data_IF_736701564157
#
_entry.id   IF_736701564157
#
_cell.length_a   1.000
_cell.length_b   1.000
_cell.length_c   1.000
_cell.angle_alpha   90.00
_cell.angle_beta   90.00
_cell.angle_gamma   90.00
#
_symmetry.space_group_name_H-M   'P 1'
#
loop_
_entity.id
_entity.type
_entity.pdbx_description
1 polymer ?
#
# COMPACT_ATOMS: atom_id res chain seq x y z
N UNK A 1 -11.78 -27.82 -11.66
CA UNK A 1 -12.14 -26.47 -10.96
C UNK A 1 -12.03 -26.11 -9.94
N UNK A 2 -11.54 -26.41 -8.43
CA UNK A 2 -11.27 -25.73 -7.70
C UNK A 2 -9.88 -25.00 -7.24
N UNK A 3 -9.09 -25.38 -8.31
CA UNK A 3 -7.69 -24.42 -8.01
C UNK A 3 -7.87 -23.22 -8.82
N UNK A 4 -8.55 -22.85 -9.59
CA UNK A 4 -9.26 -21.11 -10.10
C UNK A 4 -9.53 -20.76 -8.97
N UNK A 5 -10.59 -20.82 -8.29
CA UNK A 5 -11.13 -19.96 -6.85
C UNK A 5 -9.85 -19.88 -5.59
N UNK A 6 -8.92 -20.52 -5.87
CA UNK A 6 -7.62 -20.51 -4.70
C UNK A 6 -6.68 -19.15 -5.32
N UNK A 7 -6.41 -19.50 -6.89
CA UNK A 7 -5.94 -18.11 -7.59
C UNK A 7 -6.83 -17.01 -7.51
N UNK A 8 -8.20 -17.16 -7.67
CA UNK A 8 -8.96 -15.73 -7.21
C UNK A 8 -8.73 -15.60 -6.06
N UNK A 9 -8.42 -16.31 -4.91
CA UNK A 9 -7.86 -15.74 -3.51
C UNK A 9 -6.66 -14.78 -3.30
N UNK A 10 -5.58 -15.65 -4.16
CA UNK A 10 -4.61 -14.58 -4.17
C UNK A 10 -4.01 -12.95 -5.14
N UNK A 11 -5.68 -13.10 -5.72
CA UNK A 11 -5.36 -11.61 -6.17
C UNK A 11 -5.25 -10.55 -5.07
N UNK A 12 -3.63 -10.18 -4.90
CA UNK A 12 -3.10 -9.09 -4.24
C UNK A 12 -3.30 -7.61 -5.01
N UNK A 13 -4.61 -7.28 -4.80
CA UNK A 13 -4.87 -6.21 -5.81
C UNK A 13 -5.16 -5.19 -4.69
N UNK A 14 -4.68 -5.48 -3.26
CA UNK A 14 -4.54 -4.15 -2.45
C UNK A 14 -3.09 -3.27 -2.58
N UNK A 15 -2.21 -3.68 -3.28
CA UNK A 15 -1.05 -2.66 -2.69
C UNK A 15 -1.05 -2.15 -4.11
N UNK A 16 -2.09 -2.21 -5.04
CA UNK A 16 -2.05 -1.33 -6.24
C UNK A 16 -3.20 0.21 -6.15
N UNK A 17 -3.96 0.24 -5.38
CA UNK A 17 -4.68 0.96 -5.11
C UNK A 17 -4.43 2.90 -5.07
N UNK A 18 -3.38 2.93 -5.00
CA UNK A 18 -2.68 3.98 -5.11
C UNK A 18 -1.46 4.21 -5.27
N UNK A 19 -1.01 5.61 -5.77
CA UNK A 19 0.62 5.37 -5.93
C UNK A 19 1.02 6.76 -6.58
N UNK A 20 2.24 7.27 -5.78
CA UNK A 20 2.71 8.30 -5.81
C UNK A 20 4.24 8.60 -6.47
N UNK A 21 4.95 9.50 -6.62
CA UNK A 21 6.30 9.75 -6.63
C UNK A 21 7.18 8.96 -5.51
N UNK A 22 8.02 8.16 -5.25
CA UNK A 22 9.01 8.02 -3.89
C UNK A 22 9.62 8.83 -3.40
N UNK A 23 9.68 9.93 -4.03
CA UNK A 23 10.14 11.50 -3.56
C UNK A 23 10.22 12.36 -4.67
N UNK A 24 10.02 13.55 -3.90
CA UNK A 24 10.30 14.99 -4.56
C UNK A 24 11.23 16.02 -3.40
N UNK A 25 11.24 16.53 -4.70
CA UNK A 25 12.36 18.03 -4.42
C UNK A 25 12.05 18.93 -4.47
N UNK A 26 12.40 20.19 -3.58
CA UNK A 26 11.74 21.30 -3.86
C UNK A 26 12.84 22.37 -3.24
N UNK A 27 12.85 24.06 -4.05
CA UNK A 27 13.60 24.90 -3.68
C UNK A 27 12.77 25.48 -2.17
N UNK A 28 13.69 26.17 -1.70
CA UNK A 28 13.06 26.99 -0.56
C UNK A 28 12.42 27.80 -0.75
N UNK A 29 11.08 28.19 -0.78
CA UNK A 29 10.91 29.66 -0.72
C UNK A 29 9.28 29.25 -2.05
N UNK A 30 9.82 28.15 -2.23
CA UNK A 30 8.99 27.88 -4.06
C UNK A 30 8.00 27.21 -3.69
N UNK A 31 7.11 26.61 -4.91
CA UNK A 31 5.81 25.88 -4.14
C UNK A 31 6.48 24.50 -5.21
N UNK A 32 6.08 23.09 -4.32
CA UNK A 32 6.24 21.73 -4.26
C UNK A 32 4.72 21.09 -5.03
N UNK A 33 4.12 20.58 -5.92
CA UNK A 33 3.09 19.59 -6.25
C UNK A 33 3.73 18.10 -6.71
N UNK A 34 2.95 17.55 -5.72
CA UNK A 34 2.99 16.15 -5.54
C UNK A 34 1.65 15.67 -6.35
N UNK A 35 1.62 14.18 -7.06
CA UNK A 35 0.35 13.87 -7.36
C UNK A 35 0.47 12.29 -7.43
N UNK A 36 -0.74 11.93 -6.96
CA UNK A 36 -1.31 10.75 -6.12
C UNK A 36 -2.29 9.80 -7.42
N UNK A 37 -1.98 9.01 -8.41
CA UNK A 37 -2.83 7.80 -8.80
C UNK A 37 -3.55 7.31 -8.02
N UNK A 38 -4.73 6.80 -8.36
CA UNK A 38 -5.37 5.58 -7.54
C UNK A 38 -5.99 5.02 -9.00
N UNK A 39 -6.55 4.01 -8.29
CA UNK A 39 -7.62 2.72 -9.42
C UNK A 39 -8.99 3.20 -8.90
N UNK A 40 -9.48 3.12 -9.97
CA UNK A 40 -11.26 3.18 -9.91
C UNK A 40 -11.69 2.62 -8.89
N UNK A 41 -12.94 3.51 -8.34
CA UNK A 41 -13.69 3.28 -6.96
C UNK A 41 -13.15 3.76 -5.63
N UNK A 42 -12.39 4.74 -6.32
CA UNK A 42 -12.33 5.30 -5.14
C UNK A 42 -12.21 7.11 -5.51
N UNK A 43 -13.53 7.80 -6.52
CA UNK A 43 -13.24 8.41 -6.92
C UNK A 43 -14.33 9.46 -6.07
N UNK A 44 -15.45 8.66 -5.35
CA UNK A 44 -16.06 9.90 -4.39
C UNK A 44 -15.66 9.78 -3.05
N UNK A 45 -14.17 9.36 -2.92
CA UNK A 45 -13.68 8.91 -1.18
C UNK A 45 -12.91 10.33 -0.97
N UNK A 46 -12.90 10.86 0.18
CA UNK A 46 -11.49 11.77 0.61
C UNK A 46 -10.18 11.24 0.40
N UNK A 47 -9.79 12.44 -0.04
CA UNK A 47 -8.27 12.26 -0.26
C UNK A 47 -7.83 13.34 0.79
N UNK A 48 -6.56 12.34 1.03
CA UNK A 48 -5.26 13.26 2.26
C UNK A 48 -3.93 13.06 1.93
N UNK A 49 -3.86 14.85 2.60
CA UNK A 49 -2.37 14.67 2.65
C UNK A 49 -1.74 14.61 4.23
N UNK A 50 -0.67 13.86 4.19
CA UNK A 50 -0.42 13.62 5.89
C UNK A 50 1.02 13.81 6.30
N UNK A 51 1.99 14.56 7.01
CA UNK A 51 3.27 14.31 7.38
C UNK A 51 3.73 13.90 8.51
N UNK A 52 4.71 13.11 8.14
CA UNK A 52 5.61 12.39 9.81
C UNK A 52 5.50 11.14 8.96
N UNK A 53 6.71 10.28 9.96
CA UNK A 53 7.33 8.54 9.30
C UNK A 53 6.48 7.95 10.00
N UNK A 54 5.51 8.03 11.12
CA UNK A 54 4.81 6.80 11.58
C UNK A 54 3.41 7.21 10.77
N UNK A 55 2.44 6.38 10.00
CA UNK A 55 1.87 6.47 9.50
C UNK A 55 -0.01 6.31 10.60
N UNK A 56 0.56 5.71 11.46
CA UNK A 56 -1.20 6.02 11.97
C UNK A 56 -0.59 7.22 13.17
N UNK A 57 0.07 8.39 12.86
CA UNK A 57 0.13 9.35 13.69
C UNK A 57 0.48 10.77 13.07
N UNK A 58 0.14 10.33 12.27
CA UNK A 58 1.40 11.35 11.03
C UNK A 58 -0.20 12.92 10.90
N UNK A 59 0.25 13.63 11.10
CA UNK A 59 -0.10 15.24 10.96
C UNK A 59 -0.98 15.63 9.88
N UNK A 60 -2.55 15.09 10.00
CA UNK A 60 -2.81 15.69 8.37
C UNK A 60 -3.24 17.23 8.30
N UNK A 61 -2.55 17.24 7.27
CA UNK A 61 -2.34 18.43 7.15
C UNK A 61 -3.87 19.60 5.67
N UNK A 62 -4.05 18.15 4.94
CA UNK A 62 -5.28 18.86 4.07
C UNK A 62 -6.21 17.79 3.30
N UNK A 63 -7.15 17.56 3.64
CA UNK A 63 -8.15 17.13 3.10
C UNK A 63 -9.72 17.26 2.64
N UNK A 64 -9.71 16.42 1.16
CA UNK A 64 -11.01 16.62 0.09
C UNK A 64 -12.17 16.18 1.00
N UNK A 65 -13.47 16.99 0.61
CA UNK A 65 -14.37 16.05 1.09
C UNK A 65 -15.29 14.75 0.21
N UNK A 66 -14.07 14.52 -1.03
CA UNK A 66 -15.00 13.59 -1.82
C UNK A 66 -15.27 14.38 -2.76
N UNK A 67 -15.31 15.28 -2.80
CA UNK A 67 -15.94 16.04 -4.17
C UNK A 67 -14.17 16.40 -5.15
N UNK A 68 -14.57 16.95 -6.17
CA UNK A 68 -13.30 17.93 -7.12
C UNK A 68 -13.20 19.52 -6.69
N UNK A 69 -13.63 20.09 -5.73
CA UNK A 69 -13.14 21.01 -5.10
C UNK A 69 -12.09 21.05 -4.30
N UNK A 70 -11.14 22.33 -4.60
CA UNK A 70 -9.83 22.47 -3.98
C UNK A 70 -9.92 22.97 -2.65
N UNK A 71 -9.87 21.76 -1.82
CA UNK A 71 -9.47 22.38 -0.69
C UNK A 71 -7.58 22.96 -0.15
N UNK A 72 -8.11 24.35 0.67
CA UNK A 72 -6.52 24.90 0.85
C UNK A 72 -6.55 25.50 2.54
N UNK A 73 -5.30 24.60 2.84
CA UNK A 73 -5.73 25.07 4.83
C UNK A 73 -3.74 25.51 4.54
N UNK A 74 -3.69 26.70 5.18
CA UNK A 74 -2.14 27.33 5.44
C UNK A 74 -1.57 27.30 4.07
N UNK A 75 -1.03 26.97 3.56
CA UNK A 75 0.17 26.72 2.69
C UNK A 75 -0.11 25.56 1.62
N UNK A 76 -1.17 24.43 1.94
CA UNK A 76 -1.44 23.26 1.56
C UNK A 76 -2.53 23.32 0.66
N UNK A 77 -2.64 23.15 -0.62
CA UNK A 77 -3.63 22.55 -1.27
C UNK A 77 -3.68 21.02 -1.55
N UNK A 78 -4.95 20.60 -1.87
CA UNK A 78 -5.18 19.72 -2.13
C UNK A 78 -6.57 19.77 -3.35
N UNK A 79 -6.30 18.71 -4.42
CA UNK A 79 -7.78 18.72 -5.39
C UNK A 79 -7.69 17.39 -5.53
N UNK A 80 -9.04 16.61 -5.75
CA UNK A 80 -8.84 15.55 -6.41
C UNK A 80 -9.25 15.99 -8.18
N UNK A 81 -9.02 15.01 -9.29
CA UNK A 81 -9.30 14.82 -10.48
C UNK A 81 -10.12 13.70 -10.83
N UNK A 82 -11.08 13.47 -10.50
CA UNK A 82 -11.62 11.91 -10.78
C UNK A 82 -11.90 11.82 -11.82
N UNK A 83 -12.36 12.45 -13.38
CA UNK A 83 -12.02 11.96 -14.46
C UNK A 83 -10.20 10.70 -15.09
N UNK A 84 -9.16 11.59 -14.12
CA UNK A 84 -7.94 11.44 -14.45
C UNK A 84 -7.52 10.20 -13.24
N UNK A 85 -8.62 10.25 -12.10
CA UNK A 85 -8.21 9.19 -11.03
C UNK A 85 -6.44 9.56 -10.64
N UNK A 86 -6.49 10.73 -9.91
CA UNK A 86 -5.23 11.19 -9.76
C UNK A 86 -5.74 13.10 -8.71
N UNK A 87 -5.68 12.96 -7.22
CA UNK A 87 -5.37 14.28 -6.73
C UNK A 87 -3.91 14.64 -7.09
N UNK A 88 -3.94 16.02 -6.58
CA UNK A 88 -2.54 16.89 -6.51
C UNK A 88 -2.75 17.46 -5.46
N UNK A 89 -1.44 17.42 -4.78
CA UNK A 89 -1.33 18.29 -3.45
C UNK A 89 -0.46 19.52 -3.77
N UNK A 90 -0.29 20.82 -3.53
CA UNK A 90 0.71 21.30 -3.72
C UNK A 90 0.68 22.01 -2.03
N UNK A 91 2.27 22.46 -2.12
CA UNK A 91 2.87 23.07 -0.72
C UNK A 91 3.17 24.31 -1.43
N UNK A 92 3.01 25.35 -1.14
CA UNK A 92 3.40 26.72 -1.15
C UNK A 92 4.65 26.87 -0.05
N UNK A 93 5.52 27.77 -0.71
CA UNK A 93 6.67 28.64 0.38
C UNK A 93 7.01 27.75 1.03
N UNK A 94 7.83 26.71 0.75
CA UNK A 94 7.95 25.29 1.33
C UNK A 94 9.30 26.18 1.47
N UNK A 95 9.63 25.35 3.10
CA UNK A 95 11.07 25.62 4.16
C UNK A 95 11.72 24.57 4.04
N UNK A 96 13.06 24.90 4.44
CA UNK A 96 14.22 23.63 4.87
C UNK A 96 13.13 22.77 5.65
N UNK A 97 12.33 23.38 6.80
CA UNK A 97 11.55 22.65 7.90
C UNK A 97 10.55 21.71 7.16
N UNK A 98 10.48 21.83 5.72
CA UNK A 98 8.98 21.04 5.19
C UNK A 98 9.64 19.54 4.86
N UNK A 99 11.10 19.48 4.88
CA UNK A 99 11.86 18.14 4.64
C UNK A 99 10.90 16.84 5.53
N UNK A 100 10.21 16.18 4.97
CA UNK A 100 9.86 15.04 5.53
C UNK A 100 9.54 13.82 5.13
N UNK A 101 9.01 13.10 5.92
CA UNK A 101 7.99 11.82 4.95
C UNK A 101 6.66 12.08 5.00
N UNK A 102 6.12 12.38 3.67
CA UNK A 102 4.65 12.57 3.62
C UNK A 102 3.70 11.35 3.10
N UNK A 103 2.03 11.40 3.19
CA UNK A 103 1.41 10.34 3.15
C UNK A 103 0.43 10.79 1.95
N UNK A 104 -0.05 10.45 0.77
CA UNK A 104 -1.08 10.46 0.28
C UNK A 104 -1.64 9.46 0.75
N UNK A 105 -3.40 9.67 0.83
CA UNK A 105 -4.17 8.61 1.36
C UNK A 105 -5.94 8.65 1.00
N UNK A 106 -5.97 7.92 1.26
CA UNK A 106 -7.78 7.63 0.73
C UNK A 106 -8.20 7.01 1.76
N UNK A 107 -9.36 7.70 2.66
CA UNK A 107 -9.80 7.67 3.67
C UNK A 107 -11.15 6.56 3.15
N UNK A 108 -11.46 5.44 3.71
CA UNK A 108 -12.17 4.38 3.65
C UNK A 108 -13.06 3.69 5.20
N UNK A 109 -13.93 3.08 4.99
CA UNK A 109 -14.84 2.22 6.26
C UNK A 109 -12.92 0.91 6.68
N UNK A 110 -12.63 0.98 8.12
CA UNK A 110 -11.66 0.49 7.98
C UNK A 110 -10.03 1.09 7.67
N UNK A 111 -9.03 0.46 7.80
CA UNK A 111 -7.89 1.05 7.72
C UNK A 111 -7.68 1.65 5.99
N UNK A 112 -7.35 3.42 5.94
CA UNK A 112 -6.97 3.74 4.78
C UNK A 112 -6.20 2.96 3.72
N UNK A 113 -6.28 3.61 2.75
CA UNK A 113 -5.02 3.50 1.72
C UNK A 113 -4.14 4.00 1.36
N UNK A 114 -2.89 4.17 1.46
CA UNK A 114 -1.89 5.26 0.97
C UNK A 114 -0.38 4.63 0.59
N UNK A 115 0.37 5.74 0.25
CA UNK A 115 1.84 5.61 -0.52
C UNK A 115 2.76 6.63 0.61
N UNK A 116 3.85 6.39 0.76
CA UNK A 116 4.54 7.19 1.32
C UNK A 116 5.73 8.22 0.48
N UNK A 117 5.42 9.22 0.78
CA UNK A 117 6.60 9.78 -0.24
C UNK A 117 7.19 10.62 0.39
N UNK A 118 8.89 11.05 0.13
CA UNK A 118 9.62 11.49 0.48
C UNK A 118 10.20 13.10 0.09
N UNK A 119 9.70 14.44 0.84
CA UNK A 119 9.72 15.40 0.23
C UNK A 119 11.59 15.57 0.98
N UNK A 120 12.09 16.70 0.19
CA UNK A 120 13.23 17.21 0.39
C UNK A 120 13.57 18.44 0.39
N UNK A 121 13.49 19.05 0.85
CA UNK A 121 13.63 20.77 0.50
C UNK A 121 14.61 21.46 1.05
N UNK A 122 15.54 21.91 -0.59
CA UNK A 122 16.87 22.24 -1.00
C UNK A 122 17.02 24.18 -0.84
N UNK A 123 17.95 24.57 0.16
CA UNK A 123 18.13 26.05 1.13
C UNK A 123 18.60 26.43 -0.61
N UNK A 124 18.03 27.92 -0.72
CA UNK A 124 18.01 29.05 -1.88
C UNK A 124 19.88 28.62 -2.10
N UNK A 125 20.31 29.14 -1.49
CA UNK A 125 22.14 28.84 -1.45
C UNK A 125 22.08 27.98 -2.67
N UNK A 126 22.22 26.65 -2.40
CA UNK A 126 23.10 25.39 -3.33
C UNK A 126 22.70 26.35 -4.42
N UNK A 127 21.82 27.11 -5.41
CA UNK A 127 21.49 27.58 -6.79
C UNK A 127 22.48 28.27 -6.92
N UNK A 128 22.70 29.23 -6.21
CA UNK A 128 23.60 30.48 -6.42
C UNK A 128 24.93 29.92 -6.39
N UNK A 129 25.81 29.01 -5.81
CA UNK A 129 26.67 28.00 -5.37
C UNK A 129 27.01 27.36 -7.25
N UNK A 130 25.95 26.91 -8.03
CA UNK A 130 26.35 26.14 -8.80
C UNK A 130 26.85 26.80 -10.28
N UNK A 131 26.60 28.31 -10.22
CA UNK A 131 27.22 28.84 -11.05
C UNK A 131 28.64 28.91 -11.58
N UNK A 132 29.45 28.87 -10.07
CA UNK A 132 30.94 28.72 -10.41
C UNK A 132 31.67 27.36 -10.30
N UNK A 133 31.58 26.80 -11.12
CA UNK A 133 33.16 25.37 -11.12
C UNK A 133 33.00 23.69 -11.19
N UNK A 134 33.13 23.27 -11.91
CA UNK A 134 31.99 21.99 -11.91
C UNK A 134 33.99 21.14 -10.75
N UNK A 135 33.22 20.45 -9.46
CA UNK A 135 34.19 19.75 -8.74
C UNK A 135 33.93 18.79 -7.83
N UNK A 136 33.55 17.25 -8.94
CA UNK A 136 32.91 15.66 -8.63
C UNK A 136 33.27 15.51 -6.84
N UNK A 137 32.55 15.18 -6.18
CA UNK A 137 32.43 15.19 -5.00
C UNK A 137 31.74 13.49 -5.37
N UNK A 138 32.48 12.44 -5.20
CA UNK A 138 31.72 10.82 -5.42
C UNK A 138 31.89 10.96 -3.80
N UNK A 139 30.08 10.71 -2.87
CA UNK A 139 30.45 10.39 -1.71
C UNK A 139 29.21 9.33 -1.82
N UNK A 140 29.94 8.08 -1.78
CA UNK A 140 29.43 6.65 -1.15
C UNK A 140 28.98 6.79 0.01
N UNK A 141 27.67 7.54 0.33
CA UNK A 141 27.00 7.13 1.69
C UNK A 141 26.22 6.03 1.93
N UNK A 142 26.49 5.13 2.38
CA UNK A 142 25.75 3.39 2.48
C UNK A 142 24.98 3.98 3.37
N UNK A 143 24.02 4.20 3.58
CA UNK A 143 22.82 4.15 4.73
C UNK A 143 22.17 3.59 4.51
N UNK A 144 21.86 2.50 5.09
CA UNK A 144 21.09 1.24 5.66
C UNK A 144 19.35 1.44 5.10
N UNK A 145 18.82 0.65 4.31
CA UNK A 145 17.49 1.19 4.12
C UNK A 145 16.87 0.11 5.23
N UNK A 146 16.63 0.29 6.07
CA UNK A 146 15.58 -0.59 7.11
C UNK A 146 14.74 0.19 8.01
N UNK A 147 13.71 0.47 7.50
CA UNK A 147 11.95 0.17 8.16
C UNK A 147 10.84 0.38 7.82
N UNK A 148 10.73 1.03 6.75
CA UNK A 148 9.22 1.63 6.53
C UNK A 148 8.85 0.39 5.20
N UNK A 149 9.82 0.33 4.85
CA UNK A 149 9.42 -0.99 3.27
C UNK A 149 9.21 -2.32 4.37
N UNK A 150 10.13 -2.43 5.06
CA UNK A 150 9.64 -3.77 5.92
C UNK A 150 8.28 -3.73 7.28
N UNK A 151 7.66 -2.40 7.14
CA UNK A 151 6.28 -2.47 7.89
C UNK A 151 5.43 -3.12 7.24
N UNK A 152 4.83 -2.53 5.91
CA UNK A 152 4.47 -2.90 5.38
C UNK A 152 4.33 -4.43 4.49
N UNK A 153 5.57 -4.80 4.44
CA UNK A 153 5.86 -6.01 3.90
C UNK A 153 5.90 -7.03 5.29
N UNK A 154 6.21 -6.66 6.77
CA UNK A 154 5.69 -7.36 7.63
C UNK A 154 4.27 -7.96 8.28
N UNK A 155 3.31 -6.50 7.78
CA UNK A 155 1.71 -6.82 8.17
C UNK A 155 1.56 -7.54 6.90
N UNK A 156 2.14 -7.44 5.51
CA UNK A 156 1.41 -8.09 4.21
C UNK A 156 2.04 -9.68 4.91
N UNK A 157 3.23 -10.10 5.16
CA UNK A 157 3.86 -11.00 5.54
C UNK A 157 3.20 -11.77 6.66
N UNK A 158 2.39 -10.83 7.76
CA UNK A 158 1.71 -11.76 8.58
C UNK A 158 0.26 -11.80 8.21
N UNK A 159 -0.46 -10.90 7.41
CA UNK A 159 -1.76 -11.53 6.57
C UNK A 159 -1.71 -12.89 5.90
N UNK A 160 -0.45 -13.30 5.06
CA UNK A 160 -0.12 -14.10 4.67
C UNK A 160 0.09 -15.43 5.59
N UNK A 161 0.94 -15.18 5.95
CA UNK A 161 1.06 -16.50 7.18
C UNK A 161 -0.11 -16.67 8.17
N UNK A 162 -1.24 -16.01 8.39
CA UNK A 162 -2.42 -15.61 8.87
C UNK A 162 -3.38 -16.76 8.30
N UNK A 163 -4.01 -15.91 6.64
CA UNK A 163 -5.03 -16.91 6.31
C UNK A 163 -4.30 -17.52 5.25
N UNK A 164 -3.19 -17.74 4.85
CA UNK A 164 -3.01 -19.30 4.14
C UNK A 164 -2.91 -20.65 4.96
N UNK A 165 -2.29 -21.13 6.27
CA UNK A 165 -2.44 -21.82 7.19
C UNK A 165 -4.10 -22.08 7.49
N UNK A 166 -5.37 -21.07 7.98
CA UNK A 166 -6.33 -20.94 7.58
C UNK A 166 -7.13 -21.61 6.56
N UNK A 167 -6.25 -21.31 5.45
CA UNK A 167 -6.99 -21.96 4.03
C UNK A 167 -6.24 -23.43 4.24
N UNK A 168 -5.24 -23.72 4.05
CA UNK A 168 -4.93 -25.02 4.02
C UNK A 168 -5.63 -25.84 5.01
N UNK A 169 -5.66 -25.52 6.31
CA UNK A 169 -6.36 -26.69 7.49
C UNK A 169 -8.00 -26.27 7.03
N UNK A 170 -8.68 -25.74 6.64
CA UNK A 170 -10.07 -26.02 5.69
C UNK A 170 -9.90 -26.62 4.67
N UNK A 171 -9.10 -26.70 3.79
CA UNK A 171 -8.80 -27.60 2.56
C UNK A 171 -8.85 -28.92 3.25
N UNK A 172 -7.52 -29.02 4.43
CA UNK A 172 -7.49 -30.43 4.63
C UNK A 172 -8.53 -31.42 5.34
N UNK A 173 -9.28 -29.92 5.52
CA UNK A 173 -10.80 -30.97 6.59
C UNK A 173 -11.21 -30.96 5.39
N UNK A 174 -12.00 -30.32 4.26
CA UNK A 174 -12.67 -30.62 3.41
C UNK A 174 -12.40 -32.29 2.75
N UNK A 175 -11.07 -32.19 2.86
CA UNK A 175 -10.40 -33.78 1.48
C UNK A 175 -10.87 -34.34 2.77
N UNK A 176 -10.49 -34.77 3.97
CA UNK A 176 -10.77 -35.52 5.29
C UNK A 176 -12.08 -36.04 4.81
N UNK A 177 -13.24 -35.00 5.18
CA UNK A 177 -14.83 -35.11 5.00
C UNK A 177 -14.72 -36.04 3.93
N UNK A 178 -14.18 -36.08 2.95
CA UNK A 178 -14.23 -36.67 1.27
C UNK A 178 -13.62 -37.77 1.45
N UNK A 179 -12.66 -37.84 1.84
CA UNK A 179 -11.81 -39.24 2.29
C UNK A 179 -12.86 -40.46 3.22
N UNK A 180 -13.50 -39.86 3.90
CA UNK A 180 -14.33 -40.36 5.06
C UNK A 180 -15.68 -40.41 4.58
N UNK A 181 -16.18 -40.01 3.23
CA UNK A 181 -17.18 -40.74 2.49
C UNK A 181 -16.91 -41.22 1.73
N UNK A 182 -15.77 -41.81 1.46
CA UNK A 182 -14.81 -43.28 0.20
C UNK A 182 -14.77 -44.18 1.42
N UNK A 183 -14.12 -44.09 2.58
CA UNK A 183 -13.76 -45.28 3.40
C UNK A 183 -15.41 -46.13 4.25
N UNK A 184 -16.36 -45.72 3.45
CA UNK A 184 -17.63 -46.70 4.02
C UNK A 184 -17.42 -47.75 2.95
N UNK A 185 -17.33 -47.38 1.69
CA UNK A 185 -17.36 -48.35 0.22
C UNK A 185 -16.22 -49.16 0.52
N UNK A 186 -15.15 -49.19 1.12
CA UNK A 186 -14.01 -50.26 1.22
C UNK A 186 -13.96 -50.91 2.00
N UNK A 187 -14.16 -50.51 3.47
CA UNK A 187 -14.68 -51.66 4.45
C UNK A 187 -16.01 -52.38 4.27
N UNK A 188 -17.17 -51.97 3.32
CA UNK A 188 -18.66 -53.14 3.17
C UNK A 188 -17.83 -53.92 1.68
N UNK A 189 -17.18 -53.63 1.12
CA UNK A 189 -16.62 -54.68 -0.09
C UNK A 189 -15.67 -55.51 0.61
N UNK A 190 -14.86 -55.32 1.66
CA UNK A 190 -13.86 -56.31 2.71
C UNK A 190 -14.52 -57.07 3.27
N UNK A 191 -15.55 -56.52 3.89
CA UNK A 191 -16.60 -57.36 4.70
C UNK A 191 -17.50 -58.36 3.70
N UNK A 192 -17.82 -58.05 2.56
CA UNK A 192 -18.30 -58.82 1.55
C UNK A 192 -17.50 -59.80 1.15
N UNK A 193 -16.10 -59.64 0.75
CA UNK A 193 -15.22 -60.38 0.52
C UNK A 193 -14.78 -61.46 1.11
N UNK A 194 -14.90 -61.55 2.85
CA UNK A 194 -14.41 -62.38 4.02
C UNK A 194 -16.12 -63.02 4.56
N UNK A 195 -17.32 -62.83 3.70
CA UNK A 195 -18.34 -63.64 3.99
C UNK A 195 -18.55 -64.43 2.78
N UNK A 196 -18.04 -64.67 1.43
CA UNK A 196 -18.04 -65.43 0.39
C UNK A 196 -16.98 -66.59 0.73
N UNK A 197 -16.31 -66.58 1.49
CA UNK A 197 -15.00 -67.85 1.63
C UNK A 197 -15.19 -68.25 2.56
N UNK A 198 -16.75 -68.84 3.71
CA UNK A 198 -16.49 -69.68 4.98
C UNK A 198 -17.74 -70.29 4.32
N UNK A 199 -17.33 -71.46 4.29
CA UNK A 199 -17.45 -73.05 3.56
C UNK A 199 -18.84 -73.67 4.58
#
# INVERSE_FOLDING_TARGET
MRLWLVLLLLNFAGCFSIKGPESVRGLEGCSVSVQCQYTPGWENYKKWWCRGAEWESCHNLAETDGSEQEKKVDRVSIRDNQSHLLFTVTMEEVRQSDTDTYWCGISRSGPDLGTSIKVTIDPVNMVLSTSASPRSRTTTSRSTEVTSDSYIRNHYILLVFLKVPVLLMLVGAVLWLKASQELPVYRNLSSDLVRDTAP
#
